data_IF_449658237230
#
_entry.id   IF_449658237230
#
_cell.length_a   1.000
_cell.length_b   1.000
_cell.length_c   1.000
_cell.angle_alpha   90.00
_cell.angle_beta   90.00
_cell.angle_gamma   90.00
#
_symmetry.space_group_name_H-M   'P 1'
#
loop_
_entity.id
_entity.type
_entity.pdbx_description
1 polymer ?
#
# COMPACT_ATOMS: atom_id res chain seq x y z
N UNK A 1 -30.82 -5.58 -39.31
CA UNK A 1 -30.56 -5.23 -37.91
C UNK A 1 -29.62 -3.99 -38.18
N UNK A 2 -29.57 -3.20 -37.83
CA UNK A 2 -28.87 -1.69 -37.92
C UNK A 2 -27.51 -1.77 -36.91
N UNK A 3 -26.79 -1.43 -37.60
CA UNK A 3 -25.31 -1.25 -37.03
C UNK A 3 -25.20 -0.24 -36.18
N UNK A 4 -24.83 -0.84 -34.77
CA UNK A 4 -24.81 0.55 -33.96
C UNK A 4 -23.32 1.37 -33.92
N UNK A 5 -23.85 1.96 -35.01
CA UNK A 5 -22.21 3.04 -34.70
C UNK A 5 -21.84 4.29 -33.62
N UNK A 6 -20.85 4.04 -33.78
CA UNK A 6 -19.61 4.67 -32.83
C UNK A 6 -20.47 5.68 -31.42
N UNK A 7 -21.65 6.10 -31.89
CA UNK A 7 -22.07 7.42 -30.96
C UNK A 7 -23.44 6.96 -30.51
N UNK A 8 -24.07 5.52 -30.84
CA UNK A 8 -25.56 6.03 -30.40
C UNK A 8 -25.51 5.39 -28.98
N UNK A 9 -26.63 6.09 -28.51
CA UNK A 9 -27.12 5.74 -26.68
C UNK A 9 -26.63 4.18 -26.13
N UNK A 10 -26.90 3.28 -26.94
CA UNK A 10 -26.33 1.92 -27.19
C UNK A 10 -25.05 1.51 -26.52
N UNK A 11 -24.21 2.07 -27.16
CA UNK A 11 -22.77 2.05 -27.66
C UNK A 11 -22.09 2.84 -26.29
N UNK A 12 -22.86 3.96 -26.30
CA UNK A 12 -22.08 4.73 -24.91
C UNK A 12 -22.49 3.66 -24.02
N UNK A 13 -23.57 3.40 -23.40
CA UNK A 13 -23.97 2.69 -22.32
C UNK A 13 -23.04 1.49 -22.11
N UNK A 14 -23.26 0.92 -23.28
CA UNK A 14 -22.01 -0.33 -23.49
C UNK A 14 -20.81 -0.18 -23.24
N UNK A 15 -20.13 0.59 -23.29
CA UNK A 15 -19.02 1.68 -22.96
C UNK A 15 -18.73 2.02 -21.65
N UNK A 16 -19.50 2.95 -20.73
CA UNK A 16 -20.18 3.03 -19.47
C UNK A 16 -19.89 1.85 -18.85
N UNK A 17 -21.08 0.71 -19.36
CA UNK A 17 -21.04 -0.38 -18.45
C UNK A 17 -19.15 -1.15 -18.35
N UNK A 18 -18.63 -1.07 -19.41
CA UNK A 18 -17.42 -1.62 -19.37
C UNK A 18 -16.34 -0.88 -19.17
N UNK A 19 -16.82 0.25 -18.49
CA UNK A 19 -15.46 0.79 -17.88
C UNK A 19 -15.75 0.49 -16.69
N UNK A 20 -16.34 -0.07 -15.64
CA UNK A 20 -16.16 -1.18 -14.58
C UNK A 20 -15.28 -1.71 -14.25
N UNK A 21 -14.28 -2.34 -13.67
CA UNK A 21 -13.40 -3.29 -13.30
C UNK A 21 -14.04 -4.63 -13.34
N UNK A 22 -14.97 -5.09 -14.13
CA UNK A 22 -15.49 -6.66 -14.18
C UNK A 22 -14.44 -7.67 -13.58
N UNK A 23 -14.99 -8.47 -13.00
CA UNK A 23 -13.86 -9.73 -12.50
C UNK A 23 -13.40 -10.25 -13.66
N UNK A 24 -12.24 -10.60 -14.06
CA UNK A 24 -11.53 -11.03 -15.05
C UNK A 24 -12.26 -12.70 -15.28
N UNK A 25 -12.79 -13.23 -14.73
CA UNK A 25 -13.45 -14.23 -14.92
C UNK A 25 -13.96 -14.95 -16.37
N UNK A 26 -14.23 -14.21 -17.38
CA UNK A 26 -14.82 -14.01 -18.37
C UNK A 26 -13.65 -13.47 -19.71
N UNK A 27 -12.57 -13.16 -19.23
CA UNK A 27 -11.45 -12.94 -20.28
C UNK A 27 -10.95 -14.16 -21.19
N UNK A 28 -10.81 -13.72 -22.60
CA UNK A 28 -9.95 -14.24 -23.40
C UNK A 28 -9.09 -13.84 -23.77
N UNK A 29 -7.89 -14.36 -23.14
CA UNK A 29 -6.14 -13.74 -23.87
C UNK A 29 -6.18 -14.02 -25.37
N UNK A 30 -6.51 -15.20 -25.80
CA UNK A 30 -6.10 -15.25 -27.39
C UNK A 30 -6.89 -14.53 -28.68
N UNK A 31 -8.04 -13.82 -28.08
CA UNK A 31 -9.11 -12.89 -28.63
C UNK A 31 -8.51 -11.74 -27.94
N UNK A 32 -7.85 -11.73 -27.37
CA UNK A 32 -7.98 -10.30 -26.37
C UNK A 32 -9.32 -9.22 -26.35
N UNK A 33 -9.95 -10.35 -25.79
CA UNK A 33 -11.92 -10.03 -25.69
C UNK A 33 -12.20 -10.15 -24.53
N UNK A 34 -12.88 -9.59 -23.77
CA UNK A 34 -13.64 -9.23 -22.47
C UNK A 34 -14.71 -9.31 -22.94
N UNK A 35 -15.68 -10.60 -22.42
CA UNK A 35 -16.96 -11.01 -22.19
C UNK A 35 -17.83 -10.71 -20.82
N UNK A 36 -18.85 -10.56 -21.07
CA UNK A 36 -19.76 -9.53 -20.10
C UNK A 36 -20.49 -10.58 -18.95
N UNK A 37 -20.54 -11.88 -19.37
CA UNK A 37 -21.27 -13.14 -19.00
C UNK A 37 -21.04 -14.16 -18.95
N UNK A 38 -21.02 -15.34 -18.39
CA UNK A 38 -20.76 -16.55 -18.59
C UNK A 38 -21.36 -17.25 -19.81
N UNK A 39 -22.84 -16.49 -20.08
CA UNK A 39 -23.19 -17.15 -21.46
C UNK A 39 -22.52 -16.30 -22.76
N UNK A 40 -21.77 -15.29 -22.82
CA UNK A 40 -21.08 -14.31 -23.10
C UNK A 40 -19.59 -15.09 -23.89
N UNK A 41 -19.19 -15.75 -22.66
CA UNK A 41 -17.87 -15.93 -22.80
C UNK A 41 -18.27 -17.55 -23.73
N UNK A 42 -19.68 -18.35 -23.13
CA UNK A 42 -19.24 -19.94 -23.96
C UNK A 42 -19.77 -19.61 -25.73
N UNK A 43 -20.37 -18.15 -26.02
CA UNK A 43 -20.77 -17.90 -27.05
C UNK A 43 -19.32 -17.45 -27.79
N UNK A 44 -18.50 -16.71 -27.15
CA UNK A 44 -17.30 -16.94 -28.02
C UNK A 44 -16.11 -17.77 -27.98
N UNK A 45 -16.32 -18.66 -26.76
CA UNK A 45 -14.84 -19.93 -27.22
C UNK A 45 -15.84 -20.71 -28.34
N UNK A 46 -17.39 -21.00 -28.42
CA UNK A 46 -17.64 -21.84 -29.40
C UNK A 46 -17.95 -20.79 -31.32
N UNK A 47 -17.25 -19.41 -31.07
CA UNK A 47 -17.11 -18.60 -32.15
C UNK A 47 -16.16 -19.40 -33.09
N UNK A 48 -16.29 -19.20 -34.42
CA UNK A 48 -15.44 -19.96 -35.53
C UNK A 48 -13.96 -18.51 -35.25
N UNK A 49 -13.87 -17.77 -35.17
CA UNK A 49 -12.85 -16.58 -34.92
C UNK A 49 -11.86 -17.26 -33.65
N UNK A 50 -12.89 -17.30 -32.71
CA UNK A 50 -12.02 -18.27 -31.69
C UNK A 50 -11.44 -19.68 -31.57
N UNK A 51 -12.18 -20.45 -32.26
CA UNK A 51 -11.78 -21.54 -32.92
C UNK A 51 -10.73 -21.80 -33.94
N UNK A 52 -11.05 -20.89 -34.91
CA UNK A 52 -9.59 -20.90 -35.90
C UNK A 52 -8.33 -19.82 -35.17
N UNK A 53 -8.34 -18.92 -33.80
CA UNK A 53 -6.98 -18.13 -33.28
C UNK A 53 -6.41 -19.78 -32.54
N UNK A 54 -7.37 -20.67 -31.94
CA UNK A 54 -7.28 -21.81 -31.36
C UNK A 54 -6.71 -22.62 -32.12
N UNK A 55 -6.68 -23.21 -33.67
CA UNK A 55 -6.08 -23.97 -34.53
C UNK A 55 -4.72 -23.47 -34.86
N UNK A 56 -4.39 -22.41 -35.19
CA UNK A 56 -3.47 -21.24 -35.08
C UNK A 56 -2.55 -21.34 -33.60
N UNK A 57 -2.69 -21.39 -32.84
CA UNK A 57 -1.99 -21.91 -31.53
C UNK A 57 -1.54 -23.74 -31.61
N UNK A 58 -2.78 -23.93 -31.71
CA UNK A 58 -2.00 -25.01 -31.93
C UNK A 58 -1.09 -26.08 -32.87
N UNK A 59 -1.04 -25.30 -33.46
CA UNK A 59 0.19 -25.16 -34.80
C UNK A 59 1.70 -24.89 -34.39
N UNK A 60 1.90 -23.54 -33.63
CA UNK A 60 2.80 -23.36 -32.74
C UNK A 60 3.03 -22.85 -31.93
N UNK A 61 2.13 -23.68 -30.16
CA UNK A 61 2.39 -23.08 -28.99
C UNK A 61 3.65 -22.18 -28.53
N UNK A 62 4.82 -22.77 -28.87
CA UNK A 62 5.77 -21.98 -28.23
C UNK A 62 6.05 -20.63 -28.54
N UNK A 63 5.94 -20.30 -29.78
CA UNK A 63 6.17 -19.28 -30.44
C UNK A 63 5.26 -17.90 -29.69
N UNK A 64 3.95 -18.39 -29.37
CA UNK A 64 2.76 -17.70 -29.25
C UNK A 64 3.00 -17.62 -27.84
N UNK A 65 3.67 -18.09 -27.09
CA UNK A 65 3.73 -17.78 -25.42
C UNK A 65 5.18 -17.22 -25.66
N UNK A 66 5.87 -17.27 -26.07
CA UNK A 66 7.63 -16.19 -26.41
C UNK A 66 6.49 -15.10 -26.99
N UNK A 67 5.94 -14.65 -27.65
CA UNK A 67 5.22 -13.55 -27.95
C UNK A 67 4.42 -12.66 -27.48
N UNK A 68 3.75 -13.43 -25.84
CA UNK A 68 3.63 -13.15 -25.44
C UNK A 68 4.35 -12.45 -24.15
N UNK A 69 5.15 -13.65 -23.68
CA UNK A 69 6.40 -12.85 -22.81
C UNK A 69 7.06 -11.70 -22.67
N UNK A 70 7.58 -11.81 -23.81
CA UNK A 70 8.31 -10.90 -24.67
C UNK A 70 7.58 -9.27 -24.28
N UNK A 71 5.57 -9.23 -24.71
CA UNK A 71 5.15 -8.23 -24.58
C UNK A 71 4.65 -8.01 -23.44
N UNK A 72 4.80 -9.08 -22.17
CA UNK A 72 4.89 -8.98 -20.84
C UNK A 72 5.88 -8.15 -20.12
N UNK A 73 6.65 -8.59 -20.67
CA UNK A 73 7.99 -7.95 -19.86
C UNK A 73 8.39 -6.66 -20.53
N UNK A 74 7.93 -6.57 -21.96
CA UNK A 74 7.99 -4.98 -22.34
C UNK A 74 7.37 -4.18 -21.27
N UNK A 75 6.24 -4.89 -21.86
CA UNK A 75 4.65 -3.65 -20.99
C UNK A 75 5.38 -3.81 -19.30
N UNK A 76 5.85 -4.57 -18.63
CA UNK A 76 5.58 -4.50 -17.72
C UNK A 76 7.35 -3.17 -16.77
N UNK A 77 8.37 -3.79 -17.88
CA UNK A 77 9.45 -2.49 -17.68
C UNK A 77 9.08 -1.29 -18.02
N UNK A 78 8.37 -0.91 -18.89
CA UNK A 78 7.46 0.30 -19.67
C UNK A 78 6.83 1.04 -18.17
N UNK A 79 5.94 -0.07 -17.86
CA UNK A 79 4.96 0.41 -16.58
C UNK A 79 6.22 1.10 -15.38
N UNK A 80 7.10 0.35 -15.07
CA UNK A 80 8.66 0.46 -14.13
C UNK A 80 9.39 1.74 -14.22
N UNK A 81 9.29 1.58 -15.03
CA UNK A 81 10.07 2.97 -15.94
C UNK A 81 9.38 4.05 -16.07
N UNK A 82 8.07 3.84 -16.05
CA UNK A 82 6.86 5.07 -15.66
C UNK A 82 6.70 5.79 -14.48
N UNK A 83 6.70 4.49 -13.51
CA UNK A 83 6.13 4.86 -12.58
C UNK A 83 7.18 5.02 -11.21
N UNK A 84 7.90 4.12 -11.08
CA UNK A 84 9.36 3.74 -10.50
C UNK A 84 10.37 3.61 -10.78
N UNK A 85 11.05 4.52 -11.40
CA UNK A 85 12.42 4.95 -12.13
C UNK A 85 13.36 4.58 -11.15
N UNK A 86 13.38 5.56 -9.90
CA UNK A 86 14.20 5.34 -8.37
C UNK A 86 14.17 5.13 -7.41
N UNK A 87 12.78 4.15 -7.29
CA UNK A 87 12.27 3.83 -6.17
C UNK A 87 12.48 2.29 -5.71
N UNK A 88 12.63 1.53 -4.59
CA UNK A 88 12.71 0.40 -4.26
C UNK A 88 11.28 0.50 -4.08
N UNK A 89 10.75 -0.51 -5.02
CA UNK A 89 8.96 -1.29 -4.64
C UNK A 89 8.98 -2.77 -4.64
N UNK A 90 8.13 -2.62 -3.40
CA UNK A 90 7.19 -4.59 -3.62
C UNK A 90 7.08 -4.75 -5.10
N UNK A 91 7.35 -6.04 -5.38
CA UNK A 91 6.63 -6.31 -6.82
C UNK A 91 5.33 -6.55 -6.76
N UNK A 92 4.98 -7.33 -6.12
CA UNK A 92 3.29 -7.40 -5.44
C UNK A 92 2.29 -5.97 -5.88
N UNK A 93 2.84 -4.53 -5.64
CA UNK A 93 2.51 -3.55 -5.50
C UNK A 93 2.27 -3.08 -7.18
N UNK A 94 3.70 -3.22 -7.72
CA UNK A 94 3.64 -3.40 -9.14
C UNK A 94 3.03 -3.90 -10.09
N UNK A 95 3.03 -5.37 -9.54
CA UNK A 95 2.28 -6.14 -10.25
C UNK A 95 0.68 -6.14 -10.09
N UNK A 96 -0.13 -5.25 -8.93
CA UNK A 96 -1.14 -4.68 -8.79
C UNK A 96 -1.58 -3.37 -9.86
N UNK A 97 -0.50 -2.73 -9.65
CA UNK A 97 -0.77 -1.56 -11.00
C UNK A 97 -1.27 -2.05 -12.25
N UNK A 98 -0.41 -2.68 -12.75
CA UNK A 98 -0.24 -3.62 -13.61
C UNK A 98 -1.35 -3.88 -14.52
N UNK A 99 -1.70 -5.32 -13.34
CA UNK A 99 -3.18 -5.54 -13.87
C UNK A 99 -4.27 -4.12 -13.60
N UNK A 100 -4.14 -3.12 -13.33
CA UNK A 100 -5.18 -1.97 -13.11
C UNK A 100 -5.60 -1.41 -14.77
N UNK A 101 -4.18 -1.84 -15.63
CA UNK A 101 -4.65 -1.75 -17.33
C UNK A 101 -5.35 -2.89 -17.25
N UNK A 102 -6.50 -2.40 -18.72
CA UNK A 102 -7.69 -3.51 -18.73
C UNK A 102 -7.17 -4.56 -19.96
N UNK A 103 -5.81 -3.88 -20.63
CA UNK A 103 -5.32 -4.37 -22.02
C UNK A 103 -3.94 -5.30 -21.59
N UNK A 104 -4.04 -5.43 -20.10
CA UNK A 104 -2.33 -6.16 -20.00
C UNK A 104 -2.53 -7.36 -20.34
N UNK A 105 -1.62 -8.08 -20.65
CA UNK A 105 -1.50 -9.83 -20.44
C UNK A 105 -1.34 -10.25 -19.33
N UNK A 106 -2.27 -11.39 -19.03
CA UNK A 106 -2.12 -11.67 -17.61
C UNK A 106 -0.79 -12.82 -17.87
N UNK A 107 -0.72 -13.21 -16.56
CA UNK A 107 0.50 -13.86 -16.01
C UNK A 107 0.60 -15.48 -16.63
N UNK A 108 -0.46 -15.88 -16.29
CA UNK A 108 -1.06 -17.15 -16.77
C UNK A 108 -0.75 -18.03 -18.36
N UNK A 109 -0.83 -16.38 -19.14
CA UNK A 109 -0.68 -16.38 -20.57
C UNK A 109 1.09 -16.72 -20.96
N UNK A 110 1.89 -15.81 -20.00
CA UNK A 110 3.05 -16.06 -20.19
C UNK A 110 3.99 -17.40 -20.27
N UNK A 111 4.93 -17.57 -20.26
CA UNK A 111 5.96 -18.94 -19.46
C UNK A 111 6.19 -18.88 -18.21
N UNK A 112 5.66 -17.53 -17.18
CA UNK A 112 5.94 -17.82 -15.74
C UNK A 112 4.68 -18.04 -15.35
N UNK A 113 5.04 -19.12 -14.30
CA UNK A 113 3.85 -19.49 -13.76
C UNK A 113 3.21 -18.53 -11.98
N UNK A 114 4.90 -17.99 -12.13
CA UNK A 114 4.48 -17.17 -10.35
C UNK A 114 5.24 -15.82 -11.11
N UNK A 115 4.30 -14.81 -10.14
CA UNK A 115 5.13 -13.69 -10.21
C UNK A 115 7.09 -13.63 -9.67
N UNK A 116 6.71 -14.83 -8.57
CA UNK A 116 8.09 -14.84 -8.38
C UNK A 116 9.50 -15.51 -8.80
N UNK A 117 8.69 -16.71 -10.01
CA UNK A 117 9.72 -16.60 -10.74
C UNK A 117 9.96 -15.53 -12.03
N UNK A 118 8.97 -14.96 -12.48
CA UNK A 118 9.24 -13.76 -13.41
C UNK A 118 9.78 -13.16 -12.53
N UNK A 119 10.56 -12.48 -11.29
CA UNK A 119 11.49 -11.49 -10.98
C UNK A 119 12.55 -11.86 -10.91
N UNK A 120 12.38 -13.20 -10.39
CA UNK A 120 13.76 -14.11 -10.84
C UNK A 120 14.66 -14.17 -12.32
N UNK A 121 13.37 -13.91 -13.09
CA UNK A 121 14.05 -14.29 -14.74
C UNK A 121 14.54 -12.74 -14.71
N UNK A 122 13.96 -11.74 -13.99
CA UNK A 122 14.32 -10.23 -14.74
C UNK A 122 15.88 -10.06 -13.51
N UNK A 123 15.72 -10.79 -12.96
CA UNK A 123 17.19 -10.64 -11.78
C UNK A 123 18.21 -10.95 -12.55
N UNK A 124 17.91 -12.62 -13.24
CA UNK A 124 18.61 -13.20 -13.90
C UNK A 124 19.20 -12.41 -15.38
N UNK A 125 18.30 -11.51 -16.00
CA UNK A 125 18.66 -11.13 -17.31
C UNK A 125 19.38 -9.74 -16.66
N UNK A 126 19.64 -9.31 -15.44
CA UNK A 126 19.96 -8.33 -15.08
C UNK A 126 19.72 -6.77 -15.36
N UNK A 127 18.25 -6.62 -15.67
CA UNK A 127 17.67 -5.67 -15.93
C UNK A 127 16.65 -5.52 -15.09
N UNK A 128 16.67 -5.99 -13.96
CA UNK A 128 16.29 -5.18 -12.03
C UNK A 128 16.95 -5.55 -11.30
N UNK A 129 17.11 -4.63 -10.29
CA UNK A 129 17.70 -5.52 -9.05
C UNK A 129 16.84 -6.04 -7.98
N UNK A 130 17.29 -6.96 -7.87
CA UNK A 130 15.94 -8.04 -6.82
C UNK A 130 16.20 -8.10 -5.58
N UNK A 131 15.97 -7.58 -4.21
CA UNK A 131 16.29 -7.78 -3.06
C UNK A 131 14.97 -9.13 -2.64
N UNK A 132 15.36 -10.10 -1.61
CA UNK A 132 14.68 -10.59 -1.06
C UNK A 132 14.40 -10.04 0.36
N UNK A 133 13.08 -10.10 0.66
CA UNK A 133 13.53 -9.51 2.23
C UNK A 133 12.09 -10.45 3.07
N UNK A 134 12.32 -10.55 4.24
CA UNK A 134 10.94 -11.20 4.94
C UNK A 134 9.45 -10.81 5.15
N UNK A 135 9.50 -9.55 4.04
CA UNK A 135 7.99 -8.72 4.04
C UNK A 135 7.91 -9.09 2.16
N UNK A 136 8.89 -9.78 1.85
CA UNK A 136 8.79 -10.45 0.09
C UNK A 136 9.57 -10.15 -0.54
N UNK A 137 9.63 -9.19 -1.83
CA UNK A 137 10.67 -9.49 -3.05
C UNK A 137 10.29 -7.95 -3.14
N UNK A 138 11.22 -7.20 -3.58
CA UNK A 138 11.46 -5.80 -4.16
C UNK A 138 12.69 -5.66 -5.20
N UNK A 139 11.90 -4.62 -5.78
CA UNK A 139 12.56 -4.57 -7.01
C UNK A 139 13.08 -3.36 -7.67
N UNK A 140 13.78 -2.72 -8.29
CA UNK A 140 14.60 -1.73 -8.52
C UNK A 140 15.08 -1.47 -9.50
N UNK A 141 14.59 -0.80 -10.50
CA UNK A 141 14.72 -0.59 -11.99
C UNK A 141 15.98 -0.25 -12.29
N UNK A 142 17.08 -1.09 -13.14
CA UNK A 142 18.24 -0.39 -13.67
C UNK A 142 17.83 0.31 -15.22
N UNK A 143 18.14 1.16 -15.41
CA UNK A 143 17.57 2.53 -16.40
C UNK A 143 19.42 1.90 -16.71
N UNK A 144 18.95 1.13 -17.65
CA UNK A 144 20.09 1.20 -18.63
C UNK A 144 20.17 2.51 -20.18
N UNK A 145 19.55 3.53 -20.34
CA UNK A 145 19.11 4.14 -21.08
C UNK A 145 20.42 5.10 -21.21
N UNK A 146 21.48 5.40 -21.79
CA UNK A 146 22.58 5.86 -22.18
C UNK A 146 22.16 7.38 -21.14
N UNK A 147 21.04 7.81 -21.52
CA UNK A 147 20.93 9.21 -21.42
C UNK A 147 21.06 9.82 -19.92
N UNK A 148 21.01 8.48 -18.85
CA UNK A 148 21.15 8.72 -17.33
C UNK A 148 22.46 7.87 -16.99
N UNK A 149 23.11 7.66 -17.38
CA UNK A 149 24.81 7.61 -17.32
C UNK A 149 25.40 8.50 -17.66
N UNK A 150 24.90 9.07 -19.07
CA UNK A 150 25.66 10.33 -19.32
C UNK A 150 25.08 11.74 -18.35
N UNK A 151 23.78 11.41 -18.05
CA UNK A 151 23.72 12.81 -16.74
C UNK A 151 24.41 12.60 -15.11
N UNK A 152 24.53 11.25 -15.19
CA UNK A 152 25.44 10.98 -14.10
C UNK A 152 26.76 10.97 -14.35
N UNK A 153 27.04 10.69 -15.36
CA UNK A 153 28.86 11.10 -15.83
C UNK A 153 29.08 12.29 -16.07
N UNK A 154 28.05 13.58 -16.39
CA UNK A 154 28.20 14.80 -16.65
C UNK A 154 27.99 15.58 -14.66
N UNK A 155 27.26 15.32 -14.08
CA UNK A 155 27.26 15.53 -12.91
C UNK A 155 28.73 15.07 -11.97
N UNK A 156 29.22 13.60 -12.00
CA UNK A 156 30.45 13.33 -11.59
C UNK A 156 31.29 13.76 -12.13
N UNK A 157 31.83 14.66 -13.53
CA UNK A 157 32.27 15.49 -14.03
C UNK A 157 32.09 16.77 -13.19
N UNK A 158 31.23 17.33 -13.21
CA UNK A 158 30.89 18.46 -12.51
C UNK A 158 31.91 18.34 -11.07
N UNK A 159 31.33 17.43 -10.06
CA UNK A 159 31.95 17.27 -8.94
C UNK A 159 33.07 17.50 -8.97
N UNK A 160 33.72 16.48 -9.41
CA UNK A 160 35.64 16.24 -9.32
C UNK A 160 36.01 17.53 -10.05
N UNK A 161 35.25 18.26 -11.22
CA UNK A 161 35.87 19.65 -11.14
C UNK A 161 35.71 20.67 -10.37
N UNK A 162 34.39 20.53 -9.07
CA UNK A 162 34.37 21.47 -8.35
C UNK A 162 35.58 21.39 -7.25
N UNK A 163 35.59 19.66 -6.97
CA UNK A 163 36.45 19.77 -5.71
C UNK A 163 38.08 19.63 -6.05
N UNK A 164 38.16 20.08 -7.60
CA UNK A 164 40.03 20.60 -7.89
C UNK A 164 39.48 21.69 -8.33
N UNK A 165 38.66 22.12 -7.79
CA UNK A 165 38.70 23.66 -7.63
C UNK A 165 38.61 24.14 -6.38
N UNK A 166 38.07 23.51 -5.67
CA UNK A 166 37.97 23.62 -4.16
C UNK A 166 39.42 23.03 -3.33
N UNK A 167 40.10 22.12 -4.21
CA UNK A 167 41.46 21.89 -3.87
C UNK A 167 42.20 23.24 -4.12
N UNK A 168 42.13 23.70 -4.79
CA UNK A 168 43.12 24.75 -5.43
C UNK A 168 42.69 26.20 -4.54
N UNK A 169 41.78 26.53 -4.20
CA UNK A 169 41.10 27.40 -3.54
C UNK A 169 41.55 27.43 -2.10
N UNK A 170 41.63 25.88 -1.49
CA UNK A 170 41.70 25.90 -0.43
C UNK A 170 43.72 25.97 -0.29
N UNK A 171 44.54 25.53 -1.21
CA UNK A 171 45.64 25.60 -1.48
C UNK A 171 46.15 27.45 -1.51
N UNK A 172 45.08 27.84 -2.29
CA UNK A 172 45.58 29.36 -2.07
C UNK A 172 44.72 30.47 -0.98
N UNK A 173 44.06 29.92 -0.20
CA UNK A 173 43.60 30.27 1.13
C UNK A 173 44.68 29.91 2.12
N UNK A 174 45.43 28.81 2.21
CA UNK A 174 46.23 28.79 3.23
C UNK A 174 47.94 29.31 3.08
N UNK A 175 48.30 29.41 1.70
CA UNK A 175 49.19 30.50 1.37
C UNK A 175 48.85 32.29 1.66
N UNK A 176 47.92 32.31 1.74
CA UNK A 176 47.40 33.82 1.98
C UNK A 176 47.45 33.78 3.91
N UNK A 177 47.10 32.49 4.32
CA UNK A 177 47.43 32.38 5.81
C UNK A 177 48.82 32.70 6.27
N UNK A 178 49.39 31.96 5.51
CA UNK A 178 51.16 31.18 5.63
C UNK A 178 51.75 32.91 5.55
N UNK A 179 51.26 33.62 4.53
CA UNK A 179 51.92 35.32 3.94
C UNK A 179 51.52 35.94 5.43
N UNK A 180 50.28 35.77 5.69
CA UNK A 180 49.93 36.91 7.02
C UNK A 180 50.47 36.22 8.19
N UNK A 181 50.24 34.97 8.27
CA UNK A 181 51.94 34.86 9.84
C UNK A 181 52.95 34.77 9.92
N UNK A 182 53.64 34.96 8.18
CA UNK A 182 54.84 35.79 8.36
C UNK A 182 55.20 37.12 7.98
N UNK A 183 53.97 38.00 8.14
CA UNK A 183 53.56 39.19 8.13
C UNK A 183 53.43 39.75 9.87
N UNK A 184 52.98 38.64 10.47
CA UNK A 184 52.62 38.89 11.74
C UNK A 184 53.69 38.30 12.95
N UNK A 185 54.08 37.63 12.25
CA UNK A 185 55.72 36.97 13.09
C UNK A 185 56.56 37.59 13.12
N UNK A 186 56.54 38.94 12.11
CA UNK A 186 57.59 39.85 11.59
C UNK A 186 57.51 41.35 12.49
N UNK A 187 56.09 41.43 13.67
CA UNK A 187 55.90 42.43 14.22
C UNK A 187 55.56 42.23 15.86
N UNK A 188 56.80 41.87 16.32
CA UNK A 188 57.50 41.79 17.53
C UNK A 188 58.98 42.81 17.37
N UNK A 189 58.21 44.12 17.79
CA UNK A 189 59.62 44.78 17.32
C UNK A 189 59.17 46.44 17.64
N UNK A 190 58.66 46.89 18.62
CA UNK A 190 58.64 48.73 18.91
C UNK A 190 57.23 48.89 18.72
N UNK A 191 56.60 49.73 20.02
CA UNK A 191 55.54 50.25 20.18
C UNK A 191 55.40 51.46 18.81
N UNK A 192 54.45 52.46 18.73
CA UNK A 192 53.92 53.07 19.70
C UNK A 192 52.33 53.84 18.94
N UNK A 193 51.87 54.53 20.22
CA UNK A 193 50.32 54.61 20.17
C UNK A 193 50.34 55.73 19.64
N UNK A 194 49.43 55.69 18.28
CA UNK A 194 49.16 57.12 18.39
C UNK A 194 47.54 56.82 17.12
N UNK A 195 46.41 57.09 18.03
CA UNK A 195 45.07 57.41 17.29
C UNK A 195 44.78 57.96 16.27
N UNK A 196 44.27 57.89 15.25
CA UNK A 196 43.49 59.16 14.22
C UNK A 196 42.04 58.40 14.21
N UNK A 197 41.12 59.25 14.86
CA UNK A 197 39.48 59.21 13.73
C UNK A 197 39.56 59.40 12.73
N UNK A 198 38.57 59.05 11.79
CA UNK A 198 37.82 59.13 10.61
C UNK A 198 38.30 59.68 9.92
N UNK A 199 37.93 59.08 8.48
CA UNK A 199 37.15 59.86 7.18
C UNK A 199 37.79 58.58 6.58
N UNK A 200 36.21 57.98 6.17
CA UNK A 200 35.95 57.30 4.20
C UNK A 200 35.93 58.50 3.52
N UNK A 201 37.04 58.32 2.39
CA UNK A 201 37.40 59.33 1.54
C UNK A 201 37.37 58.43 0.19
N UNK A 202 36.43 57.14 -0.91
CA UNK A 202 36.22 58.21 -1.88
C UNK A 202 37.19 58.59 -2.94
N UNK A 203 37.51 57.26 -3.61
CA UNK A 203 38.12 57.53 -4.95
C UNK A 203 37.87 57.65 -6.12
N UNK A 204 37.66 58.89 -6.65
CA UNK A 204 37.23 59.28 -7.85
C UNK A 204 37.73 59.27 -8.90
N UNK A 205 36.76 58.92 -9.85
CA UNK A 205 36.59 58.64 -11.22
C UNK A 205 37.26 59.92 -12.08
N UNK A 206 38.80 59.93 -12.68
CA UNK A 206 38.84 61.01 -13.62
C UNK A 206 37.91 60.99 -14.62
N UNK A 207 37.22 62.16 -14.97
CA UNK A 207 36.24 62.25 -16.21
C UNK A 207 37.25 63.86 -16.11
N UNK A 208 37.78 63.73 -17.86
CA UNK A 208 37.96 64.67 -18.62
C UNK A 208 37.53 64.37 -19.96
N UNK A 209 36.48 64.67 -20.44
CA UNK A 209 36.23 65.14 -22.51
C UNK A 209 35.78 63.80 -22.79
N UNK A 210 34.06 63.62 -22.77
CA UNK A 210 33.77 63.89 -24.17
C UNK A 210 32.88 62.33 -24.24
N UNK A 211 31.10 62.18 -24.11
CA UNK A 211 30.53 61.89 -25.29
C UNK A 211 28.84 60.90 -24.41
N UNK A 212 28.46 61.83 -23.56
CA UNK A 212 26.95 61.49 -23.75
C UNK A 212 26.28 60.12 -23.61
N UNK A 213 26.14 59.99 -22.66
CA UNK A 213 24.28 58.64 -22.52
C UNK A 213 23.89 57.91 -23.27
N UNK A 214 23.70 56.78 -22.84
CA UNK A 214 22.28 55.90 -23.34
C UNK A 214 21.39 55.62 -22.05
N UNK A 215 20.27 55.95 -22.09
CA UNK A 215 18.99 56.04 -21.01
C UNK A 215 18.22 54.95 -21.85
N UNK A 216 18.13 54.11 -20.75
CA UNK A 216 16.66 53.04 -21.68
C UNK A 216 16.09 52.99 -20.33
N UNK A 217 14.87 53.81 -21.22
CA UNK A 217 13.72 54.43 -20.58
C UNK A 217 12.64 53.16 -20.91
N UNK A 218 11.80 52.52 -20.35
CA UNK A 218 10.65 51.85 -20.09
C UNK A 218 9.68 52.52 -21.24
N UNK A 219 8.81 52.21 -22.39
CA UNK A 219 7.74 52.82 -22.69
C UNK A 219 6.61 51.44 -23.56
N UNK A 220 5.32 51.46 -23.24
CA UNK A 220 4.71 50.87 -23.95
C UNK A 220 4.49 51.07 -25.28
N UNK A 221 4.30 50.36 -26.94
CA UNK A 221 3.06 50.44 -27.44
C UNK A 221 2.80 49.35 -28.52
N UNK A 222 1.71 48.81 -28.40
CA UNK A 222 0.62 47.81 -29.49
C UNK A 222 1.37 47.87 -30.87
N UNK A 223 1.40 46.86 -31.50
CA UNK A 223 0.80 46.15 -32.55
C UNK A 223 0.67 44.93 -33.17
N UNK A 224 -0.58 44.60 -33.62
CA UNK A 224 -1.16 43.10 -34.20
C UNK A 224 -0.47 42.91 -35.11
N UNK A 225 -0.49 41.12 -35.16
CA UNK A 225 -1.27 40.28 -36.57
C UNK A 225 -1.42 38.97 -35.39
N UNK A 226 -2.56 38.62 -35.88
CA UNK A 226 -3.63 37.61 -35.32
C UNK A 226 -3.03 36.13 -36.43
N UNK A 227 -2.87 35.19 -35.83
CA UNK A 227 -4.18 33.95 -36.40
C UNK A 227 -3.64 32.82 -34.96
N UNK A 228 -4.85 32.21 -34.39
CA UNK A 228 -5.21 30.56 -34.48
C UNK A 228 -4.24 29.61 -33.77
N UNK A 229 -5.44 29.15 -32.59
CA UNK A 229 -4.87 27.89 -32.04
C UNK A 229 -5.50 27.87 -30.32
N UNK A 230 -6.84 27.46 -30.10
CA UNK A 230 -7.29 27.21 -28.91
C UNK A 230 -6.57 26.08 -27.76
N UNK A 231 -7.37 26.25 -26.86
CA UNK A 231 -7.45 24.84 -25.71
C UNK A 231 -6.52 25.63 -24.72
N UNK A 232 -6.21 26.25 -23.52
CA UNK A 232 -6.74 25.39 -22.04
C UNK A 232 -5.93 24.87 -20.83
N UNK A 233 -5.97 25.36 -20.19
CA UNK A 233 -6.63 25.12 -18.40
C UNK A 233 -6.01 25.50 -17.64
N UNK A 234 -6.01 26.51 -16.63
CA UNK A 234 -5.56 26.21 -15.21
C UNK A 234 -6.33 27.14 -14.12
N UNK A 235 -7.50 26.75 -12.82
CA UNK A 235 -7.77 26.99 -12.07
C UNK A 235 -7.77 28.28 -11.68
N UNK A 236 -9.04 28.54 -10.73
CA UNK A 236 -9.33 29.01 -9.46
C UNK A 236 -10.12 28.44 -8.28
N UNK A 237 -9.90 28.03 -7.44
CA UNK A 237 -10.89 27.64 -6.59
C UNK A 237 -11.45 29.00 -5.90
N UNK A 238 -13.36 28.77 -5.90
CA UNK A 238 -13.84 29.87 -4.90
C UNK A 238 -14.61 28.75 -4.38
N UNK A 239 -15.27 29.22 -2.65
CA UNK A 239 -15.94 28.43 -2.23
C UNK A 239 -17.24 29.42 -2.37
N UNK A 240 -18.51 28.22 -1.89
CA UNK A 240 -19.64 29.12 -1.89
C UNK A 240 -21.15 29.16 -2.14
N UNK A 241 -21.56 28.47 -1.76
CA UNK A 241 -23.51 28.67 -1.76
C UNK A 241 -24.44 27.54 -2.76
N UNK A 242 -25.82 27.21 -1.62
CA UNK A 242 -27.31 26.91 -2.04
C UNK A 242 -27.79 25.67 -2.99
N UNK A 243 -28.29 25.49 -1.65
CA UNK A 243 -29.54 24.46 -1.93
C UNK A 243 -30.57 24.91 -2.87
N UNK A 244 -31.24 24.13 -3.75
CA UNK A 244 -32.54 24.59 -3.34
C UNK A 244 -33.06 22.93 -2.84
N UNK A 245 -34.00 22.47 -2.18
CA UNK A 245 -34.46 21.47 -2.51
C UNK A 245 -35.77 21.22 -3.90
N UNK A 246 -36.05 20.28 -4.28
CA UNK A 246 -37.46 20.34 -4.75
C UNK A 246 -37.48 18.00 -4.71
N UNK A 247 -39.04 18.29 -4.41
CA UNK A 247 -39.14 17.01 -4.00
C UNK A 247 -39.40 15.81 -4.62
N UNK A 248 -39.49 14.08 -4.84
CA UNK A 248 -40.63 13.55 -4.78
C UNK A 248 -39.70 11.98 -4.72
N UNK A 249 -40.13 11.40 -3.68
CA UNK A 249 -39.71 10.03 -2.75
C UNK A 249 -40.13 8.40 -3.52
N UNK A 250 -39.33 8.21 -3.40
CA UNK A 250 -38.97 6.79 -4.05
C UNK A 250 -37.97 5.74 -3.05
N UNK A 251 -38.67 4.79 -1.92
CA UNK A 251 -37.93 4.25 -1.19
C UNK A 251 -36.70 4.06 -1.14
N UNK A 252 -35.48 3.96 -0.21
CA UNK A 252 -34.41 3.27 -0.15
C UNK A 252 -34.81 2.26 0.15
N UNK A 253 -34.23 0.92 0.38
CA UNK A 253 -33.47 0.05 1.04
C UNK A 253 -32.70 0.22 1.18
N UNK A 254 -32.17 0.55 2.67
CA UNK A 254 -30.48 0.52 3.50
C UNK A 254 -29.69 -1.33 2.39
N UNK A 255 -28.97 -0.97 1.49
CA UNK A 255 -28.19 -1.81 1.39
C UNK A 255 -26.98 -0.98 1.71
N UNK A 256 -25.58 -1.30 2.36
CA UNK A 256 -24.89 -1.02 2.74
C UNK A 256 -23.82 -1.04 1.95
N UNK A 257 -23.09 0.06 1.43
CA UNK A 257 -22.11 -0.03 0.39
C UNK A 257 -21.25 -0.10 1.27
N UNK A 258 -21.01 -1.45 1.68
CA UNK A 258 -19.11 -2.20 1.91
C UNK A 258 -18.05 -1.43 1.65
N UNK A 259 -17.60 -0.13 1.79
CA UNK A 259 -16.94 0.63 1.64
C UNK A 259 -15.24 -0.43 1.40
N UNK A 260 -14.20 0.29 0.46
CA UNK A 260 -13.35 -0.77 -0.06
C UNK A 260 -12.45 -0.53 1.86
N UNK A 261 -12.84 0.06 2.89
CA UNK A 261 -11.95 -0.15 4.04
C UNK A 261 -12.53 -1.05 5.02
N UNK A 262 -13.92 -1.30 4.64
CA UNK A 262 -14.84 -2.90 5.19
C UNK A 262 -13.71 -4.08 4.97
N UNK A 263 -13.63 -3.48 3.76
CA UNK A 263 -12.67 -5.18 2.83
C UNK A 263 -11.17 -5.50 3.28
N UNK A 264 -10.58 -4.29 3.69
CA UNK A 264 -8.84 -4.23 4.05
C UNK A 264 -9.12 -4.51 5.04
N UNK A 265 -10.15 -4.09 5.93
CA UNK A 265 -10.01 -3.95 7.36
C UNK A 265 -10.26 -5.51 7.67
N UNK A 266 -11.15 -6.31 7.55
CA UNK A 266 -11.52 -7.77 7.23
C UNK A 266 -10.22 -8.44 7.04
N UNK A 267 -9.74 -8.15 5.82
CA UNK A 267 -8.47 -8.87 5.66
C UNK A 267 -7.41 -8.91 6.36
N UNK A 268 -7.17 -7.47 7.48
CA UNK A 268 -6.08 -7.53 8.21
C UNK A 268 -6.65 -8.41 9.91
N UNK A 269 -8.08 -8.30 9.86
CA UNK A 269 -8.43 -9.44 10.87
C UNK A 269 -8.39 -10.52 10.19
N UNK A 270 -8.37 -11.19 9.54
CA UNK A 270 -8.47 -12.18 8.78
C UNK A 270 -6.50 -12.84 9.13
N UNK A 271 -5.71 -12.09 8.81
CA UNK A 271 -4.31 -11.73 8.56
C UNK A 271 -4.01 -11.84 10.29
N UNK A 272 -4.87 -11.34 11.32
CA UNK A 272 -4.69 -11.43 13.11
C UNK A 272 -4.89 -12.37 13.01
N UNK A 273 -6.29 -13.15 13.18
CA UNK A 273 -6.76 -13.99 13.14
C UNK A 273 -5.91 -15.19 13.20
N UNK A 274 -5.60 -15.49 11.87
CA UNK A 274 -4.33 -16.59 11.21
C UNK A 274 -3.36 -16.50 12.27
N UNK A 275 -2.27 -15.21 12.88
CA UNK A 275 -1.67 -15.28 13.61
C UNK A 275 -2.01 -15.40 15.21
N UNK A 276 -3.14 -15.25 15.60
CA UNK A 276 -3.48 -15.54 17.06
C UNK A 276 -4.26 -16.38 17.32
N UNK A 277 -4.74 -17.14 16.36
CA UNK A 277 -5.05 -18.32 16.46
C UNK A 277 -4.04 -19.18 17.10
N UNK A 278 -4.31 -20.05 18.13
CA UNK A 278 -3.17 -20.83 18.70
C UNK A 278 -3.82 -21.67 19.14
N UNK A 279 -3.37 -23.34 19.70
CA UNK A 279 -4.11 -24.02 20.10
C UNK A 279 -4.42 -24.02 21.36
N UNK A 280 -4.23 -23.38 22.15
CA UNK A 280 -4.49 -23.47 23.69
C UNK A 280 -4.99 -21.60 24.37
N UNK A 281 -6.11 -21.92 24.62
CA UNK A 281 -7.72 -21.12 24.94
C UNK A 281 -7.37 -20.46 25.97
N UNK A 282 -7.13 -21.42 27.17
CA UNK A 282 -7.10 -21.55 28.72
C UNK A 282 -6.18 -19.81 29.10
N UNK A 283 -6.83 -18.98 30.20
CA UNK A 283 -6.48 -17.83 29.94
C UNK A 283 -6.42 -17.78 31.73
N UNK A 284 -6.48 -17.18 32.62
CA UNK A 284 -6.99 -16.64 33.72
C UNK A 284 -7.90 -15.96 33.93
N UNK A 285 -9.23 -16.05 35.48
CA UNK A 285 -9.99 -15.42 35.25
C UNK A 285 -11.17 -15.37 33.92
N UNK A 286 -11.20 -16.79 33.86
CA UNK A 286 -12.52 -17.01 33.18
C UNK A 286 -13.14 -17.82 34.33
N UNK A 287 -14.19 -18.41 33.72
CA UNK A 287 -15.28 -19.58 34.14
C UNK A 287 -15.26 -20.99 33.15
N UNK A 288 -15.09 -21.84 33.26
CA UNK A 288 -15.11 -23.17 32.89
C UNK A 288 -15.53 -23.66 33.20
N UNK A 289 -16.63 -25.00 32.51
CA UNK A 289 -17.17 -26.49 33.29
C UNK A 289 -16.21 -27.81 32.80
N UNK A 290 -16.50 -28.89 33.47
CA UNK A 290 -15.08 -29.56 34.06
C UNK A 290 -15.90 -30.74 33.33
N UNK A 291 -15.68 -31.08 32.32
CA UNK A 291 -16.23 -32.25 31.66
C UNK A 291 -15.29 -33.69 31.75
N UNK A 292 -14.55 -33.95 32.33
CA UNK A 292 -13.34 -35.27 32.64
C UNK A 292 -14.69 -36.00 32.93
N UNK A 293 -14.58 -37.46 32.22
CA UNK A 293 -15.40 -38.42 32.46
C UNK A 293 -14.57 -38.84 33.58
N UNK A 294 -13.11 -38.68 33.83
CA UNK A 294 -12.67 -39.55 35.13
C UNK A 294 -12.29 -38.78 36.49
N UNK A 295 -13.20 -37.84 36.54
CA UNK A 295 -13.82 -36.99 37.50
C UNK A 295 -14.99 -37.45 37.89
N UNK A 296 -15.94 -38.01 37.22
CA UNK A 296 -17.19 -38.43 37.04
C UNK A 296 -17.34 -39.02 38.55
N UNK A 297 -16.43 -40.07 38.47
CA UNK A 297 -16.58 -40.55 40.04
C UNK A 297 -16.35 -40.09 41.27
N UNK A 298 -15.77 -38.92 41.30
CA UNK A 298 -15.60 -37.85 42.30
C UNK A 298 -16.72 -36.88 42.59
N UNK A 299 -17.47 -36.79 41.99
CA UNK A 299 -18.66 -35.43 41.40
C UNK A 299 -18.38 -34.31 40.96
N UNK A 300 -17.27 -34.35 40.19
CA UNK A 300 -17.12 -33.25 39.65
C UNK A 300 -17.74 -32.51 38.13
N UNK A 301 -17.98 -33.76 37.36
CA UNK A 301 -18.95 -33.69 36.13
C UNK A 301 -19.55 -32.98 35.97
N UNK A 302 -19.60 -32.32 34.98
CA UNK A 302 -20.22 -30.73 34.68
C UNK A 302 -20.73 -29.86 35.55
N UNK A 303 -19.94 -29.46 36.57
CA UNK A 303 -19.87 -28.42 37.57
C UNK A 303 -18.78 -27.58 37.28
N UNK A 304 -19.30 -26.21 37.43
CA UNK A 304 -18.66 -25.06 36.97
C UNK A 304 -17.76 -24.72 38.08
N UNK A 305 -16.15 -24.22 37.49
CA UNK A 305 -14.95 -23.76 38.38
C UNK A 305 -14.93 -22.34 37.31
N UNK A 306 -13.64 -21.34 38.54
CA UNK A 306 -12.98 -20.49 37.83
C UNK A 306 -11.30 -20.66 37.73
N UNK A 307 -10.33 -20.67 36.81
CA UNK A 307 -9.61 -20.64 36.35
C UNK A 307 -8.56 -19.60 36.97
N UNK A 308 -7.97 -20.05 38.34
CA UNK A 308 -6.94 -19.31 39.00
C UNK A 308 -5.70 -19.02 38.28
N UNK A 309 -5.42 -20.10 37.39
CA UNK A 309 -3.91 -19.55 37.06
C UNK A 309 -3.64 -20.85 36.25
N UNK A 310 -3.16 -20.70 34.94
CA UNK A 310 -2.30 -21.60 33.89
C UNK A 310 -1.06 -22.22 34.50
N UNK A 311 -0.96 -23.22 33.67
CA UNK A 311 0.58 -23.95 33.86
C UNK A 311 0.45 -24.25 32.71
N UNK A 312 1.93 -24.44 32.05
CA UNK A 312 2.20 -25.35 30.54
C UNK A 312 1.75 -24.35 29.51
N UNK A 313 0.56 -23.50 29.53
CA UNK A 313 -0.20 -22.66 28.56
C UNK A 313 -1.53 -24.12 28.49
N UNK A 314 -1.74 -25.26 28.14
CA UNK A 314 -2.70 -26.03 28.12
C UNK A 314 -3.40 -26.25 29.46
N UNK A 315 -2.82 -26.45 30.55
CA UNK A 315 -3.73 -26.50 32.30
C UNK A 315 -3.89 -25.78 33.05
N UNK A 316 -5.23 -25.53 33.47
CA UNK A 316 -5.58 -24.94 34.17
C UNK A 316 -5.63 -25.40 36.03
N UNK A 317 -5.10 -24.55 36.75
CA UNK A 317 -5.30 -24.91 37.79
C UNK A 317 -6.74 -24.21 38.28
N UNK A 318 -8.12 -24.98 38.71
CA UNK A 318 -9.67 -24.80 38.95
C UNK A 318 -10.11 -24.86 40.25
N UNK A 319 -10.09 -23.49 40.69
CA UNK A 319 -10.91 -23.59 41.69
C UNK A 319 -12.36 -23.64 41.46
N UNK A 320 -13.24 -24.82 42.36
CA UNK A 320 -14.33 -25.09 41.85
C UNK A 320 -15.88 -24.21 42.57
N UNK A 321 -16.24 -24.01 42.07
CA UNK A 321 -17.72 -22.58 42.99
C UNK A 321 -18.23 -23.11 44.26
N UNK A 322 -18.52 -24.36 43.96
CA UNK A 322 -19.51 -25.33 45.41
C UNK A 322 -18.36 -25.73 46.17
N UNK A 323 -17.50 -26.21 45.75
CA UNK A 323 -16.43 -27.02 46.86
C UNK A 323 -14.74 -25.83 47.64
N UNK A 324 -14.75 -24.76 46.82
CA UNK A 324 -13.40 -24.84 46.58
C UNK A 324 -12.36 -25.56 46.78
N UNK A 325 -12.49 -26.67 46.05
CA UNK A 325 -11.14 -27.63 45.64
C UNK A 325 -10.91 -27.14 44.68
N UNK A 326 -9.29 -26.74 44.44
CA UNK A 326 -8.08 -26.73 43.31
C UNK A 326 -8.09 -27.83 42.70
N UNK A 327 -8.22 -28.10 41.53
CA UNK A 327 -8.08 -29.09 40.51
C UNK A 327 -7.35 -29.06 39.44
N UNK A 328 -6.01 -29.30 38.79
CA UNK A 328 -5.46 -29.01 37.49
C UNK A 328 -6.11 -30.14 36.88
N UNK A 329 -6.59 -29.52 35.48
CA UNK A 329 -7.09 -30.03 34.47
C UNK A 329 -6.69 -29.36 33.11
N UNK A 330 -6.72 -30.65 32.31
CA UNK A 330 -5.97 -30.04 30.81
C UNK A 330 -7.20 -29.26 29.81
N UNK A 331 -7.24 -28.40 28.85
CA UNK A 331 -7.90 -28.38 28.14
C UNK A 331 -9.12 -28.78 27.41
N UNK A 332 -8.88 -29.93 27.25
CA UNK A 332 -9.29 -31.24 26.44
C UNK A 332 -10.34 -31.12 27.49
N UNK A 333 -10.53 -31.19 28.96
CA UNK A 333 -11.99 -31.76 29.25
C UNK A 333 -12.22 -30.50 29.77
N UNK A 334 -12.06 -29.28 29.36
CA UNK A 334 -12.71 -28.09 30.44
C UNK A 334 -13.76 -27.72 28.64
N UNK A 335 -15.21 -27.22 29.02
CA UNK A 335 -15.46 -26.68 28.36
C UNK A 335 -16.24 -25.23 28.70
N UNK A 336 -16.13 -24.14 27.32
CA UNK A 336 -16.21 -22.40 27.64
C UNK A 336 -17.77 -22.18 28.44
N UNK A 337 -17.69 -21.44 29.03
CA UNK A 337 -19.11 -21.51 29.63
C UNK A 337 -19.62 -19.53 29.32
N UNK A 338 -20.60 -19.72 28.72
CA UNK A 338 -20.83 -18.11 28.35
C UNK A 338 -21.82 -17.85 29.30
N UNK A 339 -22.38 -16.53 29.44
CA UNK A 339 -22.77 -16.05 30.85
C UNK A 339 -24.16 -15.55 30.01
N UNK A 340 -25.33 -14.84 31.07
CA UNK A 340 -26.13 -14.42 30.17
C UNK A 340 -26.06 -13.25 29.60
N UNK A 341 -27.14 -12.71 28.62
CA UNK A 341 -27.08 -11.53 27.62
C UNK A 341 -26.88 -10.76 27.99
N UNK A 342 -25.90 -9.62 27.69
CA UNK A 342 -25.49 -8.33 28.74
C UNK A 342 -24.46 -9.32 29.39
N UNK A 343 -23.98 -10.10 29.78
CA UNK A 343 -22.78 -10.30 30.53
C UNK A 343 -21.43 -10.30 30.29
N UNK A 344 -20.27 -10.03 30.85
CA UNK A 344 -19.23 -9.98 30.57
C UNK A 344 -18.34 -10.88 30.07
N UNK A 345 -17.51 -11.54 29.20
CA UNK A 345 -17.18 -11.93 28.85
C UNK A 345 -15.31 -11.60 28.33
N UNK A 346 -14.64 -12.98 28.09
CA UNK A 346 -13.24 -12.64 27.66
C UNK A 346 -13.26 -13.71 26.15
N UNK A 347 -12.56 -12.95 25.44
CA UNK A 347 -12.26 -13.58 23.86
C UNK A 347 -10.81 -14.44 24.39
N UNK A 348 -10.91 -15.52 24.29
CA UNK A 348 -9.88 -16.58 24.69
C UNK A 348 -8.89 -17.03 23.12
N UNK A 349 -9.56 -17.00 22.14
CA UNK A 349 -9.18 -17.12 20.53
C UNK A 349 -9.52 -15.97 20.03
N UNK A 350 -8.78 -16.14 18.48
CA UNK A 350 -8.97 -15.74 17.43
C UNK A 350 -7.98 -14.24 17.36
N UNK A 351 -8.69 -13.49 16.86
CA UNK A 351 -8.50 -12.13 16.33
C UNK A 351 -8.34 -10.98 17.85
N UNK A 352 -9.04 -11.02 18.29
CA UNK A 352 -9.04 -10.11 19.71
C UNK A 352 -9.00 -10.76 20.79
N UNK A 353 -7.67 -12.21 20.72
CA UNK A 353 -7.57 -12.74 22.11
C UNK A 353 -6.86 -11.85 23.35
N UNK A 354 -7.65 -11.87 23.88
CA UNK A 354 -7.04 -11.16 25.49
C UNK A 354 -8.13 -9.67 25.87
N UNK A 355 -9.54 -9.57 24.71
CA UNK A 355 -9.92 -8.13 25.24
C UNK A 355 -10.81 -9.15 26.14
N UNK A 356 -11.75 -7.74 26.45
CA UNK A 356 -12.68 -7.83 26.91
C UNK A 356 -14.02 -7.58 26.30
N UNK A 357 -15.02 -8.54 26.49
CA UNK A 357 -16.51 -7.80 25.92
C UNK A 357 -17.21 -8.27 26.24
N UNK A 358 -18.85 -7.64 25.59
CA UNK A 358 -20.05 -7.98 26.53
C UNK A 358 -20.41 -8.92 25.56
N UNK A 359 -21.60 -9.58 25.89
CA UNK A 359 -22.32 -10.75 25.16
C UNK A 359 -23.59 -9.74 24.58
N UNK A 360 -24.06 -9.68 23.28
CA UNK A 360 -25.31 -9.08 23.20
C UNK A 360 -26.46 -10.40 22.29
N UNK A 361 -25.75 -11.02 21.62
CA UNK A 361 -27.07 -12.45 21.09
C UNK A 361 -26.24 -13.55 21.07
N UNK A 362 -26.67 -14.56 21.17
CA UNK A 362 -26.43 -15.33 21.02
C UNK A 362 -27.33 -16.55 19.77
N UNK A 363 -26.95 -16.62 18.68
CA UNK A 363 -26.98 -17.80 17.57
C UNK A 363 -26.87 -18.88 17.62
N UNK A 364 -27.85 -19.88 18.33
CA UNK A 364 -27.91 -21.05 18.67
C UNK A 364 -27.70 -22.35 17.37
N UNK A 365 -27.89 -21.41 16.53
CA UNK A 365 -28.06 -22.04 14.90
C UNK A 365 -27.00 -22.33 14.61
N UNK A 366 -25.84 -21.56 14.77
CA UNK A 366 -24.74 -20.98 13.77
C UNK A 366 -23.62 -21.42 14.96
N UNK A 367 -23.96 -21.36 16.08
CA UNK A 367 -22.92 -22.00 17.46
C UNK A 367 -21.93 -20.71 17.61
N UNK A 368 -22.57 -19.30 17.06
CA UNK A 368 -22.18 -17.96 17.28
C UNK A 368 -22.90 -17.05 18.01
N UNK A 369 -21.71 -16.05 18.62
CA UNK A 369 -22.27 -14.79 19.28
C UNK A 369 -21.86 -13.59 18.61
N UNK A 370 -23.04 -12.89 18.93
CA UNK A 370 -22.44 -11.77 18.88
C UNK A 370 -22.15 -10.70 19.95
N UNK A 371 -20.72 -10.23 20.13
CA UNK A 371 -19.85 -9.70 21.24
C UNK A 371 -19.61 -8.40 20.97
N UNK A 372 -19.93 -7.60 21.78
CA UNK A 372 -19.01 -5.84 21.47
C UNK A 372 -17.74 -5.65 22.63
N UNK A 373 -16.97 -5.42 22.17
CA UNK A 373 -15.53 -5.12 23.13
C UNK A 373 -15.85 -3.42 23.88
N UNK A 374 -15.43 -3.63 25.16
CA UNK A 374 -15.64 -2.74 25.95
C UNK A 374 -14.40 -1.94 26.60
N UNK A 375 -13.32 -3.18 26.57
CA UNK A 375 -12.43 -2.46 26.90
C UNK A 375 -10.92 -3.15 25.89
N UNK A 376 -10.41 -2.03 25.08
CA UNK A 376 -9.11 -1.92 24.50
C UNK A 376 -8.96 -0.95 23.46
N UNK A 377 -7.77 -1.32 22.23
CA UNK A 377 -7.75 0.10 21.28
C UNK A 377 -9.08 -0.21 20.30
N UNK A 378 -9.80 -1.00 20.16
CA UNK A 378 -10.79 -1.47 19.76
C UNK A 378 -12.67 -1.05 20.46
N UNK A 379 -12.34 -0.34 21.39
CA UNK A 379 -13.51 -0.15 22.32
C UNK A 379 -14.61 0.35 21.26
N UNK A 380 -15.59 -0.59 21.80
CA UNK A 380 -17.13 -0.30 20.77
C UNK A 380 -17.29 -1.17 19.40
N UNK A 381 -15.99 -1.60 19.05
CA UNK A 381 -16.34 -2.77 18.11
C UNK A 381 -17.28 -3.79 18.29
N UNK A 382 -17.79 -4.31 17.17
CA UNK A 382 -19.31 -5.11 17.40
C UNK A 382 -18.33 -6.13 16.64
N UNK A 383 -18.57 -7.60 17.27
CA UNK A 383 -17.92 -8.98 16.33
C UNK A 383 -19.86 -9.48 15.97
N UNK A 384 -19.90 -9.38 15.04
CA UNK A 384 -21.21 -10.33 14.35
C UNK A 384 -21.37 -11.65 14.32
N UNK A 385 -20.63 -12.08 14.28
CA UNK A 385 -20.42 -13.53 14.25
C UNK A 385 -18.32 -14.20 15.29
N UNK A 386 -19.12 -14.58 16.54
CA UNK A 386 -17.75 -15.32 17.34
C UNK A 386 -18.13 -16.46 17.81
N UNK A 387 -17.02 -17.89 17.27
CA UNK A 387 -17.49 -19.12 17.84
C UNK A 387 -17.73 -19.02 19.38
N UNK A 388 -18.03 -20.18 19.81
CA UNK A 388 -18.48 -20.53 21.26
C UNK A 388 -17.32 -20.90 22.06
N UNK A 389 -16.45 -21.14 21.30
CA UNK A 389 -15.02 -21.92 21.51
C UNK A 389 -14.26 -20.60 21.77
N UNK A 390 -13.99 -19.57 21.62
CA UNK A 390 -13.60 -18.60 21.43
C UNK A 390 -13.62 -17.63 22.44
N UNK A 391 -14.76 -18.02 23.15
CA UNK A 391 -15.70 -17.05 24.21
C UNK A 391 -15.81 -17.52 25.43
N UNK A 392 -15.76 -17.25 26.44
CA UNK A 392 -15.55 -17.52 27.93
C UNK A 392 -15.99 -16.75 29.06
N UNK A 393 -17.10 -17.12 29.86
CA UNK A 393 -17.38 -15.79 30.83
C UNK A 393 -15.98 -15.51 31.73
N UNK A 394 -16.02 -14.36 31.89
CA UNK A 394 -15.19 -13.40 32.85
C UNK A 394 -15.88 -13.41 34.02
N UNK A 395 -15.11 -13.68 35.58
CA UNK A 395 -15.79 -13.15 37.16
C UNK A 395 -16.18 -12.01 37.03
#
# INVERSE_FOLDING_TARGET
MGKNEFLTPKAIANRIKAKGLQKLRWYCQMCQKQCRDENGFKCHCMSESHQRQMQVFGQNPHRVVEGYSEEFETTFLEHMGRSHRFSRVAATVVYNEYIADRHHVHMNSTRWATLTEFIKHLGKTGKLKVEETPKGWFITYIDRDSETLFKEKMKNKRLKADIAEEEKMEREIQRQIERAEQTMGNDNGGGEEEGITTKSRMLEKNDEEGGTKITMSLGQSKKNVEMNGKRGDSSRLVFDEAEPMSSSGKRRREGEESSVLDELMKEEEKAKERMNRKDYWICPGIVVKVMSKALADKGYYKQKGVVRRVIDKYCGEIEMVENKHVLRVDQEELETVLPQIGGLVKIVNGAYRGENARLLAIDTDKFCAKVQIDKGIYDGRLLKAVEYEDICKLI
#
